data_IF_713189633741
#
_entry.id   IF_713189633741
#
_cell.length_a   1.000
_cell.length_b   1.000
_cell.length_c   1.000
_cell.angle_alpha   90.00
_cell.angle_beta   90.00
_cell.angle_gamma   90.00
#
_symmetry.space_group_name_H-M   'P 1'
#
loop_
_entity.id
_entity.type
_entity.pdbx_description
1 polymer ?
#
# COMPACT_ATOMS: atom_id res chain seq x y z
N UNK A 1 -12.05 4.93 -1.37
CA UNK A 1 -11.39 3.51 -1.11
C UNK A 1 -10.30 3.59 -1.34
N UNK A 2 -9.46 3.02 0.15
CA UNK A 2 -8.21 2.68 -0.36
C UNK A 2 -7.80 1.97 -1.42
N UNK A 3 -7.48 2.56 -2.57
CA UNK A 3 -7.21 2.07 -4.00
C UNK A 3 -6.07 0.84 -3.82
N UNK A 4 -6.29 -0.07 -3.95
CA UNK A 4 -5.10 -0.99 -4.64
C UNK A 4 -4.97 -0.84 -5.87
N UNK A 5 -3.32 -0.62 -5.78
CA UNK A 5 -2.67 -0.23 -7.03
C UNK A 5 -1.48 -1.19 -7.65
N UNK A 6 -0.66 -0.97 -8.24
CA UNK A 6 0.38 -2.07 -8.96
C UNK A 6 1.36 -1.11 -9.20
N UNK A 7 2.56 -1.74 -8.69
CA UNK A 7 4.03 -0.83 -9.11
C UNK A 7 4.39 -2.26 -9.54
N UNK A 8 5.45 -1.32 -10.31
CA UNK A 8 5.95 -2.29 -11.56
C UNK A 8 7.97 -1.36 -11.17
N UNK A 9 8.78 -1.98 -10.72
CA UNK A 9 10.33 -1.64 -10.57
C UNK A 9 11.11 -1.89 -11.61
N UNK A 10 11.21 -1.61 -12.31
CA UNK A 10 12.01 -1.76 -13.88
C UNK A 10 13.63 -1.56 -13.76
N UNK A 11 14.44 -2.23 -13.56
CA UNK A 11 15.89 -2.60 -13.50
C UNK A 11 16.50 -3.10 -14.83
N UNK A 12 17.18 -1.86 -15.78
CA UNK A 12 17.60 -1.36 -17.26
C UNK A 12 18.87 -2.47 -17.07
N UNK A 13 19.22 -3.31 -18.18
CA UNK A 13 20.11 -4.26 -18.49
C UNK A 13 21.55 -2.67 -18.11
N UNK A 14 22.51 -3.36 -17.65
CA UNK A 14 23.63 -2.75 -17.62
C UNK A 14 24.39 -2.56 -19.06
N UNK A 15 24.96 -1.29 -19.26
CA UNK A 15 25.99 -0.81 -20.17
C UNK A 15 25.21 -0.74 -21.59
N UNK A 16 23.98 -0.35 -21.16
CA UNK A 16 23.25 -0.02 -22.89
C UNK A 16 23.23 1.88 -22.74
N UNK A 17 23.49 2.08 -23.71
CA UNK A 17 23.89 3.29 -23.94
C UNK A 17 22.34 4.67 -23.79
N UNK A 18 22.70 5.71 -23.11
CA UNK A 18 21.79 6.49 -22.65
C UNK A 18 19.96 6.75 -23.91
N UNK A 19 20.73 6.96 -25.20
CA UNK A 19 19.09 6.67 -25.81
C UNK A 19 18.42 5.35 -25.70
N UNK A 20 18.76 3.85 -25.33
CA UNK A 20 18.04 2.86 -25.21
C UNK A 20 17.11 3.08 -24.19
N UNK A 21 17.63 4.18 -23.22
CA UNK A 21 16.69 4.53 -21.82
C UNK A 21 15.63 5.27 -22.16
N UNK A 22 16.07 6.16 -23.47
CA UNK A 22 14.88 6.82 -23.86
C UNK A 22 13.80 6.35 -24.30
N UNK A 23 14.69 5.60 -25.45
CA UNK A 23 13.22 4.62 -26.30
C UNK A 23 12.37 3.92 -25.06
N UNK A 24 12.52 3.13 -23.86
CA UNK A 24 11.38 2.81 -23.20
C UNK A 24 11.14 3.66 -22.64
N UNK A 25 11.15 4.91 -22.11
CA UNK A 25 10.36 5.49 -20.93
C UNK A 25 9.46 6.39 -22.24
N UNK A 26 9.23 6.79 -23.63
CA UNK A 26 8.73 7.19 -24.45
C UNK A 26 8.03 5.49 -24.72
N UNK A 27 8.21 4.71 -25.10
CA UNK A 27 7.42 3.64 -25.14
C UNK A 27 6.17 3.73 -24.10
N UNK A 28 6.32 3.76 -22.66
CA UNK A 28 5.81 3.51 -21.63
C UNK A 28 4.67 4.96 -21.34
N UNK A 29 5.22 5.89 -21.43
CA UNK A 29 4.41 6.72 -22.14
C UNK A 29 3.58 7.12 -22.80
N UNK A 30 3.55 6.14 -24.22
CA UNK A 30 2.69 6.18 -25.07
C UNK A 30 1.75 5.18 -24.73
N UNK A 31 1.69 4.45 -24.12
CA UNK A 31 1.11 2.88 -24.15
C UNK A 31 0.43 2.67 -22.86
N UNK A 32 1.15 2.64 -21.87
CA UNK A 32 0.79 3.06 -20.13
C UNK A 32 0.16 4.41 -19.33
N UNK A 33 -0.85 3.98 -19.30
CA UNK A 33 -1.37 5.25 -18.27
C UNK A 33 -0.70 5.01 -16.40
N UNK A 34 0.49 5.92 -16.66
CA UNK A 34 1.02 6.03 -15.27
C UNK A 34 0.36 7.08 -14.67
N UNK A 35 -0.01 6.69 -13.53
CA UNK A 35 -0.26 7.56 -12.53
C UNK A 35 0.26 7.99 -11.35
N UNK A 36 1.41 7.21 -11.20
CA UNK A 36 2.65 7.71 -10.27
C UNK A 36 4.20 7.19 -10.11
N UNK A 37 5.08 7.32 -9.65
CA UNK A 37 6.20 6.72 -10.25
C UNK A 37 7.24 7.40 -8.83
N UNK A 38 7.94 6.35 -8.50
CA UNK A 38 9.19 6.83 -7.41
C UNK A 38 10.20 5.95 -7.97
N UNK A 39 11.67 6.60 -8.14
CA UNK A 39 12.57 6.55 -8.77
C UNK A 39 12.45 5.62 -10.21
N UNK A 40 12.92 4.04 -9.80
CA UNK A 40 12.52 2.88 -10.50
C UNK A 40 11.17 2.69 -10.90
N UNK A 41 10.05 2.78 -9.97
CA UNK A 41 9.13 1.88 -9.40
C UNK A 41 7.77 2.65 -10.72
N UNK A 42 7.46 1.94 -11.21
CA UNK A 42 5.95 3.16 -12.32
C UNK A 42 5.03 2.21 -11.34
N UNK A 43 3.69 3.02 -11.16
CA UNK A 43 2.65 2.79 -10.20
C UNK A 43 1.47 2.86 -11.58
N UNK A 44 0.45 2.23 -11.42
CA UNK A 44 -0.64 1.96 -12.40
C UNK A 44 -1.99 1.57 -11.51
N UNK A 45 -2.61 1.87 -12.02
CA UNK A 45 -4.23 1.84 -11.68
C UNK A 45 -4.60 0.16 -12.05
N UNK A 46 -4.41 -0.36 -13.32
CA UNK A 46 -4.80 -1.53 -13.29
C UNK A 46 -3.82 -2.61 -13.44
N UNK A 47 -4.54 -3.48 -13.68
CA UNK A 47 -3.87 -5.16 -13.92
C UNK A 47 -3.60 -5.04 -15.46
N UNK A 48 -4.24 -4.33 -16.02
CA UNK A 48 -4.09 -4.37 -18.13
C UNK A 48 -2.79 -3.40 -18.01
N UNK A 49 -2.78 -2.31 -17.14
CA UNK A 49 -1.76 -1.09 -17.05
C UNK A 49 -0.15 -2.06 -17.19
N UNK A 50 -0.44 -2.41 -15.62
CA UNK A 50 0.42 -3.44 -15.47
C UNK A 50 1.19 -4.59 -16.20
N UNK A 51 0.29 -5.39 -16.91
CA UNK A 51 0.83 -6.19 -17.99
C UNK A 51 1.61 -5.96 -19.42
N UNK A 52 0.86 -4.60 -19.50
CA UNK A 52 1.82 -3.43 -20.59
C UNK A 52 3.03 -3.40 -20.24
N UNK A 53 3.17 -2.50 -19.10
CA UNK A 53 4.86 -2.44 -18.66
C UNK A 53 5.26 -3.69 -18.44
N UNK A 54 4.86 -5.08 -18.06
CA UNK A 54 5.92 -5.86 -18.29
C UNK A 54 6.35 -6.23 -19.82
N UNK A 55 5.09 -6.72 -21.02
CA UNK A 55 5.76 -6.86 -22.01
C UNK A 55 6.75 -5.75 -22.30
N UNK A 56 6.35 -4.47 -22.17
CA UNK A 56 7.61 -3.59 -22.43
C UNK A 56 8.72 -3.98 -21.97
N UNK A 57 8.67 -4.14 -20.74
CA UNK A 57 9.77 -4.10 -20.21
C UNK A 57 10.71 -5.71 -20.75
N UNK A 58 9.87 -6.59 -21.08
CA UNK A 58 10.53 -7.69 -21.54
C UNK A 58 11.00 -7.44 -22.58
N UNK A 59 10.34 -6.66 -23.85
CA UNK A 59 10.60 -6.64 -25.00
C UNK A 59 12.46 -5.80 -24.96
N UNK A 60 12.64 -5.07 -23.98
CA UNK A 60 13.81 -4.07 -23.20
C UNK A 60 14.82 -5.52 -23.07
N UNK A 61 14.44 -6.04 -22.77
CA UNK A 61 14.96 -7.10 -21.48
C UNK A 61 15.20 -6.69 -20.35
N UNK A 62 14.45 -5.80 -19.86
CA UNK A 62 14.74 -5.20 -18.44
C UNK A 62 14.40 -6.13 -17.48
N UNK A 63 14.94 -6.28 -16.36
CA UNK A 63 13.91 -7.10 -14.95
C UNK A 63 12.88 -5.97 -14.34
N UNK A 64 12.14 -7.25 -14.06
CA UNK A 64 11.00 -6.35 -12.85
C UNK A 64 11.06 -7.01 -11.98
N UNK A 65 10.31 -6.33 -10.56
CA UNK A 65 10.18 -6.51 -9.63
C UNK A 65 8.51 -5.88 -9.20
N UNK A 66 7.35 -6.70 -9.58
CA UNK A 66 6.13 -6.09 -8.87
C UNK A 66 5.23 -6.20 -7.58
N UNK A 67 4.58 -5.00 -7.41
CA UNK A 67 4.29 -5.14 -6.37
C UNK A 67 2.63 -4.75 -6.26
N UNK A 68 1.95 -5.20 -5.21
CA UNK A 68 0.54 -4.66 -4.58
C UNK A 68 0.59 -3.51 -4.00
N UNK A 69 -0.03 -2.49 -4.09
CA UNK A 69 0.04 -0.78 -3.33
C UNK A 69 -1.31 -0.68 -2.97
N UNK A 70 -1.38 -0.17 -1.39
CA UNK A 70 -2.59 0.80 -1.22
C UNK A 70 -2.08 2.09 -1.05
N UNK A 71 -2.91 3.09 -1.84
CA UNK A 71 -2.88 4.43 -2.11
C UNK A 71 -3.25 4.94 -0.53
N UNK A 72 -2.81 5.15 0.46
CA UNK A 72 -2.69 5.85 1.80
C UNK A 72 -3.64 7.23 1.37
N UNK A 73 -4.75 7.85 2.11
CA UNK A 73 -5.27 9.12 2.03
C UNK A 73 -4.52 9.85 2.59
N UNK A 74 -4.46 11.44 1.84
CA UNK A 74 -3.87 12.40 2.37
C UNK A 74 -4.17 12.56 4.02
N UNK A 75 -3.16 13.16 5.26
CA UNK A 75 -3.57 13.32 6.29
C UNK A 75 -3.04 12.27 7.45
N UNK A 76 -2.61 10.90 6.59
CA UNK A 76 -2.55 9.70 7.49
C UNK A 76 -1.40 10.06 8.35
N UNK A 77 -1.41 9.82 9.18
CA UNK A 77 -0.62 9.57 10.13
C UNK A 77 0.44 8.91 10.47
N UNK A 78 1.87 8.86 10.24
CA UNK A 78 2.86 8.21 9.50
C UNK A 78 4.29 8.11 10.82
N UNK A 79 3.96 7.24 11.39
CA UNK A 79 5.53 7.39 12.02
C UNK A 79 6.60 6.28 11.88
N UNK A 80 6.30 5.55 10.72
CA UNK A 80 6.85 4.01 10.38
C UNK A 80 6.44 3.82 9.30
N UNK A 81 6.33 4.36 8.50
CA UNK A 81 6.82 4.15 6.81
C UNK A 81 7.53 3.65 6.19
N UNK A 82 8.76 3.45 6.56
CA UNK A 82 10.15 3.30 5.75
C UNK A 82 9.89 1.56 5.71
N UNK A 83 9.57 1.09 6.74
CA UNK A 83 9.36 -0.27 6.60
C UNK A 83 8.59 -1.17 6.14
N UNK A 84 7.21 -0.38 5.73
CA UNK A 84 5.98 -0.89 5.42
C UNK A 84 5.62 -0.23 3.55
N UNK A 85 6.26 0.83 3.53
CA UNK A 85 5.84 1.84 2.62
C UNK A 85 6.67 2.81 2.09
N UNK A 86 5.91 3.85 0.87
CA UNK A 86 7.02 5.03 0.89
C UNK A 86 6.19 6.24 0.37
N UNK A 87 6.83 6.90 0.40
CA UNK A 87 6.01 8.43 -0.44
C UNK A 87 6.92 8.39 -1.49
N UNK A 88 5.84 9.03 -2.57
CA UNK A 88 5.96 9.31 -4.01
C UNK A 88 6.78 9.97 -4.49
N UNK A 89 7.48 10.38 -5.65
CA UNK A 89 7.77 12.04 -6.19
C UNK A 89 6.46 12.43 -6.40
N UNK A 90 4.95 12.40 -6.48
CA UNK A 90 4.40 12.92 -6.17
C UNK A 90 4.11 13.50 -4.47
N UNK A 91 4.56 13.21 -3.83
CA UNK A 91 3.86 13.52 -2.33
C UNK A 91 2.97 12.55 -1.97
N UNK A 92 2.75 11.10 -2.79
CA UNK A 92 1.79 10.26 -2.06
C UNK A 92 2.17 9.02 -1.30
N UNK A 93 1.56 8.95 -0.45
CA UNK A 93 1.83 7.96 0.70
C UNK A 93 1.47 6.36 0.33
N UNK A 94 2.28 5.72 0.13
CA UNK A 94 1.95 3.97 -0.42
C UNK A 94 2.69 3.05 1.08
N UNK A 95 1.88 1.84 0.96
CA UNK A 95 2.37 0.93 1.54
C UNK A 95 2.06 -0.58 1.18
N UNK A 96 2.96 -1.38 1.56
CA UNK A 96 3.33 -2.52 -0.12
C UNK A 96 1.86 -3.54 0.77
N UNK A 97 0.80 -4.06 0.02
CA UNK A 97 0.12 -4.73 0.32
C UNK A 97 0.18 -6.18 1.26
N UNK A 98 0.84 -6.41 0.64
CA UNK A 98 1.49 -8.00 1.27
C UNK A 98 2.21 -8.03 2.99
N UNK A 99 2.59 -6.68 3.30
CA UNK A 99 3.15 -6.53 4.29
C UNK A 99 2.26 -6.15 5.67
N UNK A 100 0.75 -5.43 5.05
CA UNK A 100 0.20 -4.93 6.24
C UNK A 100 -1.28 -5.21 5.87
N UNK A 101 -2.11 -5.33 6.90
CA UNK A 101 -3.47 -5.46 7.42
C UNK A 101 -4.70 -4.45 7.92
N UNK A 102 -5.54 -4.21 7.37
CA UNK A 102 -6.57 -3.06 7.65
C UNK A 102 -7.45 -3.41 8.91
N UNK A 103 -7.99 -3.05 9.79
CA UNK A 103 -8.57 -3.38 11.12
C UNK A 103 -9.25 -2.09 10.80
N UNK A 104 -10.74 -2.45 11.93
CA UNK A 104 -11.33 -1.66 12.51
C UNK A 104 -12.18 -2.05 13.80
N UNK A 105 -12.16 -1.32 14.93
CA UNK A 105 -13.54 -1.95 15.92
C UNK A 105 -14.59 -2.07 15.56
N UNK A 106 -15.54 -3.14 15.87
CA UNK A 106 -16.88 -2.86 15.05
C UNK A 106 -17.71 -2.54 16.22
N UNK A 107 -17.20 -1.81 16.66
CA UNK A 107 -18.16 -1.05 17.47
C UNK A 107 -17.20 0.19 17.96
N UNK A 108 -18.29 1.25 17.16
CA UNK A 108 -17.38 2.47 17.38
C UNK A 108 -18.97 3.74 17.59
N UNK A 109 -19.08 4.45 18.37
CA UNK A 109 -18.01 4.87 19.71
C UNK A 109 -17.24 3.52 20.48
N UNK A 110 -16.10 3.72 20.76
CA UNK A 110 -15.23 2.75 21.84
C UNK A 110 -15.66 2.74 22.74
N UNK A 111 -16.30 1.85 23.60
CA UNK A 111 -16.09 2.17 25.08
C UNK A 111 -15.48 2.08 25.87
N UNK A 112 -15.41 2.24 27.69
CA UNK A 112 -14.59 2.01 27.78
C UNK A 112 -13.30 0.85 28.48
N UNK A 113 -14.02 -0.50 28.10
CA UNK A 113 -13.58 -1.91 27.64
C UNK A 113 -12.44 -2.28 26.50
N UNK A 114 -12.73 -0.91 24.93
CA UNK A 114 -12.39 -0.83 24.14
C UNK A 114 -10.92 0.10 24.12
N UNK A 115 -11.40 0.84 25.00
CA UNK A 115 -10.07 2.09 25.45
C UNK A 115 -8.76 1.03 25.81
N UNK A 116 -8.81 0.45 27.30
CA UNK A 116 -8.19 -0.52 27.10
C UNK A 116 -7.08 -1.82 26.14
N UNK A 117 -8.26 -1.82 25.60
CA UNK A 117 -7.46 -3.31 24.27
C UNK A 117 -6.94 -2.08 23.11
N UNK A 118 -7.58 -1.02 22.78
CA UNK A 118 -6.46 0.07 22.18
C UNK A 118 -4.87 0.59 22.51
N UNK A 119 -5.31 0.63 23.86
CA UNK A 119 -4.13 0.58 24.82
C UNK A 119 -2.87 -0.03 24.52
N UNK A 120 -3.54 -1.65 24.54
CA UNK A 120 -2.99 -2.39 24.14
C UNK A 120 -2.16 -2.78 23.20
N UNK A 121 -2.99 -2.52 21.99
CA UNK A 121 -2.67 -2.65 20.58
C UNK A 121 -2.10 -1.28 19.96
N UNK A 122 -1.99 -0.19 20.56
CA UNK A 122 -1.63 1.01 19.94
C UNK A 122 0.06 0.66 19.72
N UNK A 123 0.92 0.04 20.44
CA UNK A 123 2.29 -0.45 20.07
C UNK A 123 2.70 -1.14 18.67
N UNK A 124 1.42 -1.77 18.45
CA UNK A 124 1.01 -2.36 17.25
C UNK A 124 0.90 -1.72 15.24
N UNK A 125 0.43 -0.63 16.36
CA UNK A 125 -0.45 0.10 15.09
C UNK A 125 1.11 0.97 14.83
N UNK A 126 0.60 0.71 13.09
CA UNK A 126 1.70 1.62 11.80
C UNK A 126 1.10 2.82 11.53
N UNK A 127 -0.59 2.95 11.66
CA UNK A 127 -0.81 3.68 10.77
C UNK A 127 -2.12 3.92 11.16
N UNK A 128 -2.96 4.92 11.29
CA UNK A 128 -4.29 5.31 11.58
C UNK A 128 -4.98 6.82 10.81
N UNK A 129 -6.04 6.28 10.49
CA UNK A 129 -6.42 6.98 9.37
C UNK A 129 -8.26 7.44 9.08
N UNK A 130 -8.61 8.39 9.52
CA UNK A 130 -10.61 8.18 9.32
C UNK A 130 -11.27 8.43 8.17
N UNK A 131 -11.78 7.72 7.62
CA UNK A 131 -12.55 7.23 6.53
C UNK A 131 -13.44 6.85 6.41
N UNK A 132 -14.82 7.65 6.12
CA UNK A 132 -16.23 7.81 6.27
C UNK A 132 -16.77 8.00 7.75
N UNK A 133 -16.16 8.51 8.89
CA UNK A 133 -16.79 8.89 10.32
C UNK A 133 -16.01 7.29 10.94
N UNK A 134 -15.18 6.55 10.60
CA UNK A 134 -14.81 5.41 11.07
C UNK A 134 -13.03 5.71 10.99
N UNK A 135 -12.38 4.97 12.07
CA UNK A 135 -10.99 5.32 12.20
C UNK A 135 -10.39 3.99 11.62
N UNK A 136 -9.72 3.54 10.78
CA UNK A 136 -8.94 2.48 10.38
C UNK A 136 -7.43 2.49 10.47
N UNK A 137 -7.44 1.19 11.00
CA UNK A 137 -5.56 0.99 11.39
C UNK A 137 -5.23 0.06 10.86
N UNK A 138 -3.77 0.21 10.23
CA UNK A 138 -2.91 -0.50 9.67
C UNK A 138 -2.01 -1.33 10.80
N UNK A 139 -1.64 -2.67 10.43
CA UNK A 139 -0.60 -3.02 11.30
C UNK A 139 -0.31 -3.98 10.38
N UNK A 140 1.10 -4.33 10.96
CA UNK A 140 1.70 -5.56 10.25
C UNK A 140 1.13 -6.94 10.15
N UNK A 141 1.23 -7.58 8.90
CA UNK A 141 0.03 -8.88 8.32
C UNK A 141 0.18 -9.73 9.93
N UNK A 142 1.83 -10.23 9.91
CA UNK A 142 2.25 -11.26 11.21
C UNK A 142 1.47 -10.83 12.48
N UNK A 143 0.75 -9.64 13.20
CA UNK A 143 0.39 -9.38 14.12
C UNK A 143 -1.43 -9.58 14.24
N UNK A 144 -1.63 -10.08 13.11
CA UNK A 144 -3.26 -10.07 13.07
C UNK A 144 -3.52 -11.22 14.12
N UNK A 145 -3.13 -12.32 14.50
CA UNK A 145 -3.52 -13.33 15.59
C UNK A 145 -3.47 -12.88 16.75
N UNK A 146 -2.51 -11.89 17.10
CA UNK A 146 -1.94 -11.51 18.60
C UNK A 146 -2.93 -10.42 18.89
N UNK A 147 -3.69 -9.49 17.80
CA UNK A 147 -4.20 -8.43 17.85
C UNK A 147 -6.03 -9.32 17.81
N UNK A 148 -6.03 -9.95 17.12
CA UNK A 148 -7.55 -10.91 17.68
C UNK A 148 -7.23 -11.62 19.22
N UNK A 149 -6.23 -11.98 19.42
CA UNK A 149 -6.25 -12.67 21.23
C UNK A 149 -6.07 -11.58 21.88
N UNK A 150 -5.37 -10.22 21.88
CA UNK A 150 -5.54 -8.65 22.59
C UNK A 150 -7.29 -8.92 22.98
N UNK A 151 -8.08 -8.26 21.50
CA UNK A 151 -9.15 -8.15 21.56
C UNK A 151 -10.03 -9.03 21.88
N UNK A 152 -10.11 -10.44 22.00
CA UNK A 152 -11.01 -11.45 22.77
C UNK A 152 -10.86 -10.87 24.16
N UNK A 153 -9.66 -10.92 24.55
CA UNK A 153 -9.08 -10.59 26.34
C UNK A 153 -9.99 -9.95 26.61
N UNK A 154 -10.59 -8.49 25.98
CA UNK A 154 -11.64 -7.63 26.44
C UNK A 154 -12.62 -7.31 25.54
N UNK A 155 -12.98 -8.66 24.87
CA UNK A 155 -14.43 -8.85 24.52
C UNK A 155 -14.72 -7.50 23.35
N UNK A 156 -13.82 -7.59 22.60
CA UNK A 156 -13.98 -6.49 21.20
C UNK A 156 -13.61 -7.56 20.17
N UNK A 157 -14.07 -7.00 19.12
CA UNK A 157 -14.48 -7.85 18.04
C UNK A 157 -13.64 -6.85 17.52
N UNK A 158 -12.73 -7.16 15.84
CA UNK A 158 -12.17 -6.68 15.13
C UNK A 158 -12.42 -7.22 13.51
N UNK A 159 -13.02 -6.06 12.86
CA UNK A 159 -13.03 -6.12 11.97
C UNK A 159 -12.21 -5.99 10.38
N UNK A 160 -11.65 -7.33 9.97
CA UNK A 160 -10.63 -7.30 9.11
C UNK A 160 -11.13 -6.91 7.78
N UNK A 161 -10.12 -6.27 6.83
CA UNK A 161 -10.77 -5.58 5.74
C UNK A 161 -9.63 -5.86 4.67
N UNK A 162 -9.59 -6.51 3.76
CA UNK A 162 -8.57 -6.23 2.60
C UNK A 162 -8.29 -4.99 1.81
N UNK A 163 -8.58 -4.25 2.72
CA UNK A 163 -8.78 -2.27 1.92
C UNK A 163 -10.32 -2.22 2.20
N UNK A 164 -10.20 -1.32 2.21
CA UNK A 164 -12.12 -0.73 2.94
C UNK A 164 -12.67 -0.30 1.66
N UNK A 165 -13.57 -1.36 0.93
CA UNK A 165 -14.36 -0.64 0.40
C UNK A 165 -15.03 0.31 0.58
N UNK A 166 -14.93 1.41 -0.09
CA UNK A 166 -15.85 3.01 -0.04
C UNK A 166 -17.32 2.50 -0.76
N UNK A 167 -18.21 2.37 0.04
CA UNK A 167 -19.46 2.38 -0.59
C UNK A 167 -20.25 2.64 0.79
#
# INVERSE_FOLDING_TARGET
MVPLLYGVELEMPKGKLPGFYAQIVHKIGEQVKVIDRDKKLMIVSTEDDQQQLLQIAARYQAETECFSLWLLPEGAANPKLNDYGFISLNDRQYVYANLVSFFRFSNNPLTHDHQEAYEQMEQYILISFTAKDQTIYIVDTTHKELLDQLASRYKVVLDWHPGIPFK
#
